data_IF_825733380568
#
_entry.id   IF_825733380568
#
_cell.length_a   1.000
_cell.length_b   1.000
_cell.length_c   1.000
_cell.angle_alpha   90.00
_cell.angle_beta   90.00
_cell.angle_gamma   90.00
#
_symmetry.space_group_name_H-M   'P 1'
#
loop_
_entity.id
_entity.type
_entity.pdbx_description
1 polymer ?
#
# COMPACT_ATOMS: atom_id res chain seq x y z
N UNK A 1 -13.95 12.95 2.76
CA UNK A 1 -13.45 11.42 3.95
C UNK A 1 -12.75 12.52 4.74
N UNK A 2 -13.10 12.37 6.20
CA UNK A 2 -11.56 12.58 7.02
C UNK A 2 -10.49 12.11 6.77
N UNK A 3 -9.07 12.45 8.14
CA UNK A 3 -8.31 11.95 7.79
C UNK A 3 -8.18 9.96 8.38
N UNK A 4 -9.30 10.48 9.37
CA UNK A 4 -9.65 8.79 10.41
C UNK A 4 -10.32 8.16 9.76
N UNK A 5 -11.19 8.46 9.07
CA UNK A 5 -12.30 8.08 7.93
C UNK A 5 -11.35 6.84 6.93
N UNK A 6 -10.24 7.55 5.82
CA UNK A 6 -9.23 6.94 5.54
C UNK A 6 -8.36 5.84 5.88
N UNK A 7 -7.91 6.35 6.85
CA UNK A 7 -7.12 5.35 7.60
C UNK A 7 -7.92 4.04 7.50
N UNK A 8 -8.94 4.43 8.80
CA UNK A 8 -10.03 3.02 9.09
C UNK A 8 -10.42 2.40 7.96
N UNK A 9 -10.68 2.89 6.87
CA UNK A 9 -11.87 1.97 6.07
C UNK A 9 -10.77 2.32 4.35
N UNK A 10 -9.41 2.49 4.62
CA UNK A 10 -8.46 2.45 3.17
C UNK A 10 -7.00 1.63 3.83
N UNK A 11 -6.58 2.80 4.86
CA UNK A 11 -5.08 2.20 4.97
C UNK A 11 -5.34 0.66 5.74
N UNK A 12 -6.17 0.57 6.54
CA UNK A 12 -6.34 -0.57 8.04
C UNK A 12 -6.49 -1.67 6.79
N UNK A 13 -7.68 -1.32 5.65
CA UNK A 13 -7.97 -2.43 4.55
C UNK A 13 -6.75 -3.16 3.72
N UNK A 14 -6.28 -2.18 3.12
CA UNK A 14 -4.49 -2.26 2.16
C UNK A 14 -3.77 -3.19 3.19
N UNK A 15 -3.70 -2.65 4.12
CA UNK A 15 -2.36 -2.98 5.33
C UNK A 15 -2.79 -4.78 5.51
N UNK A 16 -4.20 -4.98 5.94
CA UNK A 16 -4.89 -6.40 6.40
C UNK A 16 -4.69 -7.06 5.05
N UNK A 17 -4.70 -6.55 3.97
CA UNK A 17 -4.74 -7.26 2.90
C UNK A 17 -3.49 -7.81 2.20
N UNK A 18 -2.21 -7.08 2.24
CA UNK A 18 -0.88 -6.99 2.43
C UNK A 18 -0.48 -7.48 3.57
N UNK A 19 -0.34 -7.90 4.04
CA UNK A 19 0.34 -8.22 5.46
C UNK A 19 0.33 -9.41 5.48
N UNK A 20 -0.32 -10.33 4.74
CA UNK A 20 -0.31 -11.39 4.49
C UNK A 20 0.51 -12.00 3.93
N UNK A 21 1.21 -11.43 2.66
CA UNK A 21 1.86 -11.24 1.73
C UNK A 21 3.68 -11.84 2.22
N UNK A 22 4.07 -13.07 1.77
CA UNK A 22 5.40 -13.15 1.53
C UNK A 22 6.56 -12.55 1.09
N UNK A 23 7.05 -11.61 1.93
CA UNK A 23 8.26 -10.98 1.29
C UNK A 23 8.09 -9.17 2.17
N UNK A 24 6.64 -9.43 2.77
CA UNK A 24 6.38 -8.11 3.39
C UNK A 24 7.22 -7.82 4.66
N UNK A 25 8.32 -6.90 4.87
CA UNK A 25 9.24 -6.33 5.99
C UNK A 25 8.55 -5.67 6.88
N UNK A 26 8.08 -4.51 6.10
CA UNK A 26 7.37 -3.04 6.95
C UNK A 26 6.32 -2.15 6.27
N UNK A 27 5.18 -2.22 6.40
CA UNK A 27 4.25 -1.52 6.06
C UNK A 27 3.60 -0.20 7.30
N UNK A 28 4.07 1.08 6.16
CA UNK A 28 3.15 2.15 6.84
C UNK A 28 2.37 2.56 6.12
N UNK A 29 1.31 3.43 6.43
CA UNK A 29 0.24 4.36 6.13
C UNK A 29 0.47 5.30 6.27
N UNK A 30 -0.03 6.64 5.73
CA UNK A 30 -0.62 7.93 6.00
C UNK A 30 -1.58 8.25 5.12
N UNK A 31 -2.44 8.51 6.09
CA UNK A 31 -4.13 9.12 5.95
C UNK A 31 -3.85 10.59 5.48
N UNK A 32 -4.29 11.10 4.55
CA UNK A 32 -4.94 12.43 4.79
C UNK A 32 -5.96 12.52 4.03
N UNK A 33 -6.93 13.63 4.74
CA UNK A 33 -8.09 14.17 3.96
C UNK A 33 -8.26 13.86 2.74
N UNK A 34 -9.34 13.00 1.72
CA UNK A 34 -9.36 12.42 0.88
C UNK A 34 -8.39 11.47 0.09
N UNK A 35 -7.27 11.68 0.66
CA UNK A 35 -5.95 10.46 0.37
C UNK A 35 -5.25 9.60 1.18
N UNK A 36 -5.14 8.74 1.14
CA UNK A 36 -4.28 7.32 2.05
C UNK A 36 -3.09 7.22 0.77
N UNK A 37 -2.20 6.53 1.71
CA UNK A 37 -0.56 6.34 0.66
C UNK A 37 -0.10 5.01 1.85
N UNK A 38 0.08 4.21 1.36
CA UNK A 38 0.95 2.81 1.97
C UNK A 38 1.95 2.77 1.15
N UNK A 39 3.15 2.47 1.97
CA UNK A 39 4.35 2.17 1.40
C UNK A 39 4.79 0.91 2.33
N UNK A 40 4.84 -0.14 1.43
CA UNK A 40 5.77 -1.53 1.11
C UNK A 40 6.65 -1.62 1.66
N UNK A 41 7.57 -1.81 2.62
CA UNK A 41 8.80 -2.37 2.19
C UNK A 41 9.07 -3.67 1.58
N UNK A 42 9.93 -4.08 0.97
CA UNK A 42 9.83 -5.78 0.71
C UNK A 42 11.41 -6.17 1.04
N UNK A 43 11.25 -7.33 1.70
CA UNK A 43 12.92 -7.92 2.24
C UNK A 43 13.88 -8.23 0.91
N UNK A 44 14.94 -7.96 1.57
CA UNK A 44 15.70 -7.98 0.43
C UNK A 44 16.19 -8.83 -0.50
N UNK A 45 15.87 -10.09 -0.17
CA UNK A 45 15.63 -11.03 -0.98
C UNK A 45 14.94 -11.28 -1.46
N UNK A 46 13.71 -10.49 -1.71
CA UNK A 46 12.28 -11.01 -2.35
C UNK A 46 12.13 -10.39 -3.71
N UNK A 47 11.86 -10.65 -4.53
CA UNK A 47 11.45 -10.41 -6.08
C UNK A 47 10.38 -9.59 -5.88
N UNK A 48 11.08 -8.40 -6.25
CA UNK A 48 10.22 -6.66 -6.07
C UNK A 48 8.92 -7.05 -7.02
N UNK A 49 9.18 -7.81 -8.36
CA UNK A 49 8.05 -8.09 -9.71
C UNK A 49 7.40 -8.70 -9.04
N UNK A 50 7.47 -10.15 -8.31
CA UNK A 50 6.20 -10.49 -7.59
C UNK A 50 5.53 -9.77 -6.86
N UNK A 51 6.43 -9.27 -6.13
CA UNK A 51 5.66 -8.72 -4.32
C UNK A 51 4.53 -7.55 -4.73
N UNK A 52 4.78 -6.80 -6.13
CA UNK A 52 4.33 -5.96 -6.44
C UNK A 52 2.99 -6.29 -7.05
N UNK A 53 3.07 -7.31 -8.29
CA UNK A 53 1.71 -8.44 -8.76
C UNK A 53 1.06 -8.40 -7.64
N UNK A 54 1.87 -9.41 -6.41
CA UNK A 54 0.49 -9.85 -5.54
C UNK A 54 -0.28 -9.00 -4.83
N UNK A 55 0.47 -7.82 -4.35
CA UNK A 55 0.22 -6.26 -3.84
C UNK A 55 -0.82 -6.19 -4.24
N UNK A 56 -1.00 -6.30 -5.93
CA UNK A 56 -2.25 -5.51 -6.64
C UNK A 56 -2.91 -6.16 -6.88
N UNK A 57 -2.95 -7.81 -6.97
CA UNK A 57 -4.14 -8.57 -6.55
C UNK A 57 -4.54 -8.45 -5.70
N UNK A 58 -3.95 -8.63 -4.48
CA UNK A 58 -4.45 -8.54 -3.44
C UNK A 58 -5.57 -7.51 -2.60
N UNK A 59 -4.78 -6.00 -3.54
CA UNK A 59 -5.63 -4.79 -3.35
C UNK A 59 -6.65 -4.78 -4.23
N UNK A 60 -6.29 -5.32 -5.15
CA UNK A 60 -7.88 -5.06 -6.36
C UNK A 60 -8.95 -6.25 -5.69
N UNK A 61 -8.91 -7.00 -5.16
CA UNK A 61 -9.71 -7.96 -4.90
C UNK A 61 -10.35 -7.64 -3.55
N UNK A 62 -10.04 -6.42 -3.04
CA UNK A 62 -10.74 -5.76 -1.81
C UNK A 62 -11.89 -5.21 -2.40
N UNK A 63 -13.40 -6.07 -2.17
CA UNK A 63 -14.62 -5.65 -2.29
C UNK A 63 -14.90 -4.37 -1.21
N UNK A 64 -14.59 -4.26 0.00
CA UNK A 64 -15.39 -3.32 0.71
C UNK A 64 -14.61 -1.81 1.35
N UNK A 65 -14.39 -1.70 -0.52
CA UNK A 65 -13.94 -0.16 -0.54
C UNK A 65 -14.96 0.49 -0.64
N UNK A 66 -14.87 1.85 -0.37
CA UNK A 66 -16.18 2.87 -0.04
C UNK A 66 -16.44 3.03 -1.72
N UNK A 67 -17.47 3.25 -2.38
CA UNK A 67 -17.97 3.41 -3.96
C UNK A 67 -17.96 4.37 -4.29
N UNK A 68 -17.12 5.69 -3.53
CA UNK A 68 -17.02 7.21 -3.34
C UNK A 68 -14.82 6.91 -3.86
N UNK A 69 -14.99 5.97 -3.40
CA UNK A 69 -13.31 5.64 -3.45
C UNK A 69 -12.68 5.11 -4.87
N UNK A 70 -11.86 6.04 -5.19
CA UNK A 70 -10.93 5.84 -6.51
C UNK A 70 -10.66 4.25 -6.52
N UNK A 71 -10.22 4.01 -7.57
CA UNK A 71 -9.38 2.72 -7.92
C UNK A 71 -7.46 2.45 -7.21
N UNK A 72 -7.45 1.96 -6.33
CA UNK A 72 -5.96 1.93 -6.08
C UNK A 72 -5.25 1.87 -6.87
N UNK A 73 -4.41 2.78 -6.96
CA UNK A 73 -2.96 2.67 -7.71
C UNK A 73 -1.87 2.43 -7.50
N UNK A 74 -1.00 0.79 -7.62
CA UNK A 74 -0.24 0.38 -6.95
C UNK A 74 0.84 0.36 -8.11
N UNK A 75 1.92 1.36 -7.89
CA UNK A 75 3.11 1.85 -8.24
C UNK A 75 4.24 1.21 -7.52
N UNK A 76 5.01 0.41 -8.22
CA UNK A 76 6.46 -0.22 -7.74
C UNK A 76 7.34 0.94 -7.87
N UNK A 77 7.76 1.98 -6.61
CA UNK A 77 8.42 2.26 -6.45
C UNK A 77 10.23 1.91 -6.15
N UNK A 78 10.25 1.89 -7.40
CA UNK A 78 12.24 0.88 -7.07
C UNK A 78 12.79 2.60 -6.62
N UNK A 79 12.91 3.00 -5.34
CA UNK A 79 14.59 3.94 -4.35
C UNK A 79 15.29 3.28 -5.27
N UNK A 80 15.13 3.59 -6.35
CA UNK A 80 16.98 4.24 -6.73
C UNK A 80 17.18 5.06 -5.78
N UNK A 81 17.96 4.62 -4.69
CA UNK A 81 18.85 5.25 -3.58
C UNK A 81 19.32 6.59 -3.70
N UNK A 82 18.64 7.68 -4.51
CA UNK A 82 19.08 8.86 -4.16
C UNK A 82 18.51 9.33 -3.19
N UNK A 83 19.40 9.54 -2.27
CA UNK A 83 19.31 9.78 -0.63
C UNK A 83 19.12 11.75 -0.93
N UNK A 84 18.52 12.03 -1.21
CA UNK A 84 18.01 13.95 -0.93
C UNK A 84 18.59 13.79 0.37
N UNK A 85 19.75 13.81 0.69
CA UNK A 85 19.84 14.35 2.01
C UNK A 85 19.80 15.44 1.95
N UNK A 86 18.88 16.41 3.17
CA UNK A 86 18.66 17.57 3.78
C UNK A 86 19.67 17.77 5.01
#
# INVERSE_FOLDING_TARGET
AGPREVEEQICVRVEEAVHDLSGVREIRCTAREGMGTVLVEAEPDYNMQRLSSEIKTRVDAINTFPVEAERPVVTELAYRHYMAAV
#
